data_IF_774935745341
#
_entry.id   IF_774935745341
#
_cell.length_a   1.000
_cell.length_b   1.000
_cell.length_c   1.000
_cell.angle_alpha   90.00
_cell.angle_beta   90.00
_cell.angle_gamma   90.00
#
_symmetry.space_group_name_H-M   'P 1'
#
loop_
_entity.id
_entity.type
_entity.pdbx_description
1 polymer ?
#
# COMPACT_ATOMS: atom_id res chain seq x y z
N UNK A 1 -25.07 11.19 -4.15
CA UNK A 1 -24.18 11.08 -3.38
C UNK A 1 -24.04 9.66 -2.76
N UNK A 2 -23.01 8.49 -3.11
CA UNK A 2 -22.85 7.67 -3.10
C UNK A 2 -22.41 7.04 -1.55
N UNK A 3 -22.53 6.34 -0.62
CA UNK A 3 -23.06 6.13 0.47
C UNK A 3 -21.79 4.98 0.80
N UNK A 4 -20.90 5.14 0.58
CA UNK A 4 -19.61 4.13 0.72
C UNK A 4 -19.36 3.19 2.18
N UNK A 5 -19.81 1.94 1.78
CA UNK A 5 -19.73 1.24 3.48
C UNK A 5 -18.73 0.19 2.89
N UNK A 6 -17.43 0.42 3.22
CA UNK A 6 -16.62 -0.40 3.29
C UNK A 6 -16.74 -1.13 4.38
N UNK A 7 -17.05 -1.72 4.11
CA UNK A 7 -16.76 -3.36 4.98
C UNK A 7 -15.83 -4.64 4.48
N UNK A 8 -14.51 -3.97 5.04
CA UNK A 8 -13.15 -5.02 4.87
C UNK A 8 -13.23 -5.97 6.23
N UNK A 9 -13.37 -6.62 6.30
CA UNK A 9 -13.75 -7.84 7.54
C UNK A 9 -12.36 -8.34 7.25
N UNK A 10 -11.38 -8.57 7.85
CA UNK A 10 -10.03 -9.03 8.26
C UNK A 10 -10.92 -10.17 9.16
N UNK A 11 -11.18 -11.37 8.37
CA UNK A 11 -11.14 -12.50 9.42
C UNK A 11 -9.87 -13.26 9.70
N UNK A 12 -9.46 -12.86 10.92
CA UNK A 12 -8.36 -13.55 11.68
C UNK A 12 -9.25 -14.57 12.62
N UNK A 13 -9.09 -15.48 12.52
CA UNK A 13 -9.84 -16.50 13.49
C UNK A 13 -9.61 -16.42 14.51
N UNK A 14 -10.43 -15.64 15.77
CA UNK A 14 -10.19 -15.71 16.75
C UNK A 14 -11.72 -15.12 17.34
N UNK A 15 -12.21 -15.81 18.65
CA UNK A 15 -13.49 -15.78 18.89
C UNK A 15 -13.85 -14.33 19.88
N UNK A 16 -15.44 -14.12 19.52
CA UNK A 16 -16.50 -13.32 19.83
C UNK A 16 -15.69 -12.47 21.39
N UNK A 17 -16.73 -10.96 20.47
CA UNK A 17 -17.45 -10.59 21.64
C UNK A 17 -18.35 -9.60 20.56
N UNK A 18 -19.70 -9.75 20.91
CA UNK A 18 -21.00 -8.87 20.45
C UNK A 18 -21.40 -8.21 21.01
N UNK A 19 -20.82 -6.85 20.26
CA UNK A 19 -21.68 -5.63 20.84
C UNK A 19 -21.72 -4.56 19.23
N UNK A 20 -22.94 -5.44 19.10
CA UNK A 20 -23.24 -4.52 17.37
C UNK A 20 -24.46 -3.26 17.84
N UNK A 21 -23.66 -2.42 17.96
CA UNK A 21 -24.41 -0.89 18.12
C UNK A 21 -25.52 -1.12 16.74
N UNK A 22 -26.65 -0.36 17.01
CA UNK A 22 -27.50 -0.58 15.52
C UNK A 22 -27.22 0.49 14.69
N UNK A 23 -26.76 0.39 13.48
CA UNK A 23 -26.73 1.37 12.57
C UNK A 23 -27.89 1.81 11.95
N UNK A 24 -28.37 2.86 11.27
CA UNK A 24 -29.94 3.17 11.23
C UNK A 24 -29.66 2.81 10.31
N UNK A 25 -30.98 1.83 9.75
CA UNK A 25 -31.88 1.37 8.28
C UNK A 25 -32.36 2.40 7.54
N UNK A 26 -31.54 2.77 6.35
CA UNK A 26 -32.02 3.70 5.11
C UNK A 26 -33.55 2.89 5.13
N UNK A 27 -34.66 4.09 4.38
CA UNK A 27 -35.54 3.68 3.45
C UNK A 27 -35.57 3.57 2.62
N UNK A 28 -34.84 3.20 1.87
CA UNK A 28 -34.88 2.70 0.22
C UNK A 28 -33.18 1.26 0.54
N UNK A 29 -33.76 0.48 0.01
CA UNK A 29 -32.46 -0.58 -0.10
C UNK A 29 -32.29 -0.39 -1.36
N UNK A 30 -31.07 0.02 -1.51
CA UNK A 30 -30.80 0.61 -3.15
C UNK A 30 -30.10 -1.43 -3.38
N UNK A 31 -30.27 -1.65 -4.64
CA UNK A 31 -29.34 -2.42 -5.10
C UNK A 31 -27.68 -2.86 -4.56
N UNK A 32 -28.14 -3.70 -4.08
CA UNK A 32 -26.10 -4.28 -2.97
C UNK A 32 -25.64 -5.56 -3.72
N UNK A 33 -24.35 -5.31 -4.29
CA UNK A 33 -23.79 -5.86 -5.28
C UNK A 33 -22.59 -6.70 -4.36
N UNK A 34 -21.72 -7.43 -4.15
CA UNK A 34 -20.94 -7.61 -3.91
C UNK A 34 -19.68 -8.62 -4.96
N UNK A 35 -18.21 -7.96 -5.01
CA UNK A 35 -17.60 -8.80 -5.50
C UNK A 35 -16.21 -8.92 -4.97
N UNK A 36 -15.32 -9.81 -5.48
CA UNK A 36 -14.47 -10.27 -4.64
C UNK A 36 -13.34 -10.91 -6.33
N UNK A 37 -11.81 -10.45 -5.36
CA UNK A 37 -10.87 -10.99 -6.22
C UNK A 37 -9.35 -10.93 -5.45
N UNK A 38 -7.91 -10.99 -6.35
CA UNK A 38 -7.18 -10.99 -5.69
C UNK A 38 -6.27 -9.98 -5.97
N UNK A 39 -5.59 -8.93 -5.22
CA UNK A 39 -4.31 -8.01 -5.63
C UNK A 39 -3.77 -7.98 -4.30
N UNK A 40 -2.49 -7.82 -5.08
CA UNK A 40 -1.15 -7.15 -4.66
C UNK A 40 -1.04 -8.59 -2.98
N UNK A 41 -1.53 -9.75 -3.76
CA UNK A 41 -1.19 -11.34 -3.24
C UNK A 41 -1.81 -11.66 -1.96
N UNK A 42 -3.27 -10.73 -2.26
CA UNK A 42 -4.00 -11.08 -0.75
C UNK A 42 -5.67 -10.93 -1.67
N UNK A 43 -6.71 -11.45 -1.02
CA UNK A 43 -8.09 -11.72 -1.70
C UNK A 43 -8.75 -10.21 -0.92
N UNK A 44 -9.27 -9.54 -1.38
CA UNK A 44 -10.41 -9.10 -2.09
C UNK A 44 -11.63 -9.07 -1.31
N UNK A 45 -12.98 -8.56 -0.80
CA UNK A 45 -14.10 -8.37 -1.00
C UNK A 45 -14.45 -7.21 -0.35
N UNK A 46 -15.44 -6.73 -1.92
CA UNK A 46 -16.39 -5.14 -1.81
C UNK A 46 -17.91 -5.29 -1.59
N UNK A 47 -18.04 -4.66 -1.36
CA UNK A 47 -19.66 -4.33 -1.06
C UNK A 47 -20.06 -3.36 -1.28
N UNK A 48 -20.99 -2.78 -2.21
CA UNK A 48 -21.27 -1.28 -2.60
C UNK A 48 -22.94 -1.46 -3.22
N UNK A 49 -23.49 -0.96 -2.39
CA UNK A 49 -25.13 -0.27 -2.31
C UNK A 49 -25.20 1.02 -3.03
N UNK A 50 -26.01 0.85 -4.47
CA UNK A 50 -26.20 1.36 -5.27
C UNK A 50 -27.93 2.11 -5.69
N UNK A 51 -28.11 2.85 -6.18
CA UNK A 51 -29.76 3.31 -6.64
C UNK A 51 -30.02 2.04 -7.90
N UNK A 52 -29.38 1.29 -8.29
CA UNK A 52 -29.37 0.92 -8.98
C UNK A 52 -28.56 -0.36 -9.57
N UNK A 53 -28.63 -1.88 -9.39
CA UNK A 53 -27.89 -2.61 -9.56
C UNK A 53 -26.27 -2.33 -10.98
N UNK A 54 -26.90 -1.34 -12.22
CA UNK A 54 -26.31 -0.94 -12.92
C UNK A 54 -25.26 -0.08 -12.61
N UNK A 55 -25.53 1.01 -11.60
CA UNK A 55 -25.01 2.15 -11.20
C UNK A 55 -23.95 1.64 -10.30
N UNK A 56 -24.29 0.60 -9.16
CA UNK A 56 -23.69 -0.52 -8.29
C UNK A 56 -22.45 -1.27 -8.95
N UNK A 57 -22.42 -1.72 -10.54
CA UNK A 57 -21.47 -2.42 -11.31
C UNK A 57 -20.35 -1.67 -11.62
N UNK A 58 -21.36 -0.31 -12.30
CA UNK A 58 -20.01 0.93 -12.73
C UNK A 58 -18.98 1.40 -11.48
N UNK A 59 -19.77 1.47 -10.63
CA UNK A 59 -18.96 2.11 -9.46
C UNK A 59 -17.57 0.95 -8.53
N UNK A 60 -18.44 -0.09 -8.76
CA UNK A 60 -17.34 -1.34 -8.52
C UNK A 60 -16.09 -1.40 -9.83
N UNK A 61 -16.01 -1.33 -10.44
CA UNK A 61 -15.10 -1.35 -12.12
C UNK A 61 -13.90 -0.71 -11.64
N UNK A 62 -14.80 0.94 -11.30
CA UNK A 62 -13.46 2.21 -11.43
C UNK A 62 -12.82 1.63 -9.69
N UNK A 63 -13.54 1.07 -8.74
CA UNK A 63 -12.50 0.48 -7.39
C UNK A 63 -11.87 -0.61 -7.63
N UNK A 64 -12.38 -1.32 -8.48
CA UNK A 64 -11.81 -2.47 -8.88
C UNK A 64 -10.38 -2.08 -9.95
N UNK A 65 -10.43 -0.80 -11.07
CA UNK A 65 -9.76 -0.61 -11.58
C UNK A 65 -8.12 0.33 -10.66
N UNK A 66 -8.83 0.73 -9.24
CA UNK A 66 -8.03 1.63 -8.51
C UNK A 66 -6.82 0.75 -8.17
N UNK A 67 -7.69 -0.42 -7.51
CA UNK A 67 -6.92 -1.75 -7.08
C UNK A 67 -6.00 -2.22 -8.14
N UNK A 68 -6.07 -2.72 -9.34
CA UNK A 68 -5.17 -2.95 -10.27
C UNK A 68 -4.22 -1.74 -10.69
N UNK A 69 -4.50 -0.40 -10.74
CA UNK A 69 -3.54 0.73 -10.61
C UNK A 69 -2.50 0.80 -9.60
N UNK A 70 -3.19 0.59 -8.41
CA UNK A 70 -2.07 0.63 -7.22
C UNK A 70 -1.07 -0.48 -6.89
N UNK A 71 -1.22 -2.16 -7.24
CA UNK A 71 -0.56 -2.74 -7.87
C UNK A 71 0.82 -2.69 -8.84
N UNK A 72 0.25 -1.81 -10.08
CA UNK A 72 1.38 -1.62 -11.06
C UNK A 72 2.04 -0.56 -10.69
N UNK A 73 1.55 0.43 -9.71
CA UNK A 73 2.48 1.39 -8.46
C UNK A 73 3.70 0.38 -7.88
N UNK A 74 2.65 -0.29 -6.57
CA UNK A 74 3.37 -0.39 -5.65
C UNK A 74 3.58 -1.33 -5.20
N UNK A 75 3.59 -2.57 -6.03
CA UNK A 75 3.95 -3.84 -5.76
C UNK A 75 5.43 -4.12 -5.75
N UNK A 76 5.95 -4.51 -4.68
CA UNK A 76 7.33 -4.68 -4.51
C UNK A 76 8.29 -6.65 -5.42
N UNK A 77 6.78 -6.79 -5.40
CA UNK A 77 7.25 -8.41 -6.14
C UNK A 77 6.73 -8.60 -7.82
N UNK A 78 6.21 -7.55 -8.58
CA UNK A 78 6.27 -7.35 -9.60
C UNK A 78 8.02 -5.93 -10.29
N UNK A 79 8.52 -6.92 -11.04
CA UNK A 79 9.48 -6.02 -11.61
C UNK A 79 9.45 -5.03 -12.31
N UNK A 80 8.11 -4.77 -13.13
CA UNK A 80 7.86 -4.05 -14.08
C UNK A 80 7.01 -2.29 -13.06
N UNK A 81 6.62 -2.73 -11.73
CA UNK A 81 5.98 -1.87 -11.04
C UNK A 81 6.81 -0.30 -10.78
N UNK A 82 5.94 0.65 -10.85
CA UNK A 82 6.87 1.73 -10.44
C UNK A 82 7.73 1.80 -9.59
N UNK A 83 7.21 1.68 -8.40
CA UNK A 83 8.00 2.04 -7.20
C UNK A 83 9.61 0.38 -7.40
N UNK A 84 9.39 -0.78 -8.20
CA UNK A 84 10.39 -1.42 -8.28
C UNK A 84 11.28 -1.18 -9.17
N UNK A 85 10.70 0.07 -10.35
CA UNK A 85 11.55 0.12 -10.95
C UNK A 85 12.32 1.55 -10.67
N UNK A 86 11.89 2.27 -9.60
CA UNK A 86 12.09 3.46 -9.15
C UNK A 86 13.48 3.00 -7.85
N UNK A 87 13.32 1.75 -7.55
CA UNK A 87 14.47 1.16 -6.58
C UNK A 87 15.55 0.68 -7.19
N UNK A 88 15.35 0.19 -8.31
CA UNK A 88 15.98 -0.36 -9.39
C UNK A 88 17.06 0.58 -10.20
N UNK A 89 16.49 2.40 -10.03
CA UNK A 89 17.09 3.09 -10.86
C UNK A 89 18.69 3.68 -10.02
N UNK A 90 19.07 5.03 -11.37
CA UNK A 90 20.56 5.16 -10.59
C UNK A 90 20.20 6.05 -9.56
N UNK A 91 21.39 6.38 -8.45
CA UNK A 91 21.67 7.40 -7.79
C UNK A 91 21.65 8.63 -8.27
N UNK A 92 21.28 9.34 -7.31
CA UNK A 92 21.57 10.92 -7.45
C UNK A 92 20.92 11.72 -8.63
N UNK A 93 19.73 11.07 -9.63
CA UNK A 93 19.39 11.39 -10.61
C UNK A 93 17.64 10.79 -10.26
N UNK A 94 17.23 12.42 -10.28
CA UNK A 94 15.45 11.76 -10.37
C UNK A 94 14.86 11.04 -11.24
N UNK A 95 14.92 10.12 -10.47
CA UNK A 95 13.74 8.60 -11.56
C UNK A 95 12.28 9.52 -11.61
N UNK A 96 12.17 9.18 -13.15
CA UNK A 96 10.63 9.51 -13.08
C UNK A 96 9.94 9.04 -12.48
N UNK A 97 9.15 9.25 -11.59
CA UNK A 97 7.65 8.67 -11.12
C UNK A 97 6.66 9.41 -11.33
N UNK A 98 5.41 9.18 -11.42
CA UNK A 98 3.99 9.60 -11.06
C UNK A 98 4.04 10.21 -10.37
N UNK A 99 3.45 11.40 -9.81
CA UNK A 99 2.47 11.92 -9.02
C UNK A 99 1.78 11.04 -7.82
N UNK A 100 1.09 10.03 -7.93
CA UNK A 100 0.52 9.00 -7.02
C UNK A 100 1.85 8.55 -6.35
N UNK A 101 2.78 7.85 -6.92
CA UNK A 101 3.86 7.08 -6.25
C UNK A 101 4.82 8.19 -5.25
N UNK A 102 5.11 9.36 -6.06
CA UNK A 102 5.72 10.75 -5.37
C UNK A 102 4.81 10.84 -3.89
N UNK A 103 3.38 10.61 -4.34
CA UNK A 103 2.35 11.37 -3.07
C UNK A 103 2.52 10.30 -1.83
N UNK A 104 2.52 9.20 -2.58
CA UNK A 104 2.26 7.58 -1.72
C UNK A 104 3.52 7.38 -1.28
N UNK A 105 5.12 7.41 -1.69
CA UNK A 105 6.18 7.86 -0.64
C UNK A 105 6.10 8.81 0.50
N UNK A 106 5.86 10.36 -0.14
CA UNK A 106 5.65 11.38 0.84
C UNK A 106 4.86 10.65 2.08
N UNK A 107 3.63 10.71 1.82
CA UNK A 107 2.54 10.31 2.76
C UNK A 107 3.25 9.01 4.19
N UNK A 108 3.59 7.86 3.31
CA UNK A 108 4.79 7.28 4.18
C UNK A 108 5.50 7.95 5.13
N UNK A 109 6.67 8.77 4.46
CA UNK A 109 7.33 9.43 4.87
C UNK A 109 7.37 10.47 6.09
N UNK A 110 5.70 10.69 5.92
CA UNK A 110 5.37 11.55 7.27
C UNK A 110 5.07 10.87 8.38
N UNK A 111 4.33 9.74 8.10
CA UNK A 111 4.23 9.11 9.30
C UNK A 111 5.38 8.30 9.69
N UNK A 112 6.79 8.25 9.24
CA UNK A 112 7.86 8.05 9.48
C UNK A 112 8.48 8.72 10.69
N UNK A 113 8.25 10.15 10.38
CA UNK A 113 8.55 11.11 10.77
C UNK A 113 7.55 11.21 12.16
N UNK A 114 6.61 11.30 12.40
CA UNK A 114 5.28 11.14 13.22
C UNK A 114 5.58 10.04 14.17
N UNK A 115 5.85 9.15 13.52
CA UNK A 115 6.35 7.59 14.59
C UNK A 115 7.44 7.94 15.26
N UNK A 116 8.20 8.80 14.89
CA UNK A 116 9.80 8.97 15.35
C UNK A 116 10.99 7.88 15.03
N UNK A 117 10.60 7.01 13.61
CA UNK A 117 10.98 5.89 13.12
C UNK A 117 10.59 4.48 13.29
N UNK A 118 9.52 4.43 14.29
CA UNK A 118 8.87 2.78 14.56
C UNK A 118 8.43 2.29 13.17
N UNK A 119 7.65 3.49 12.34
CA UNK A 119 7.17 2.56 11.04
C UNK A 119 8.76 3.89 10.28
N UNK A 120 8.77 2.96 8.99
CA UNK A 120 9.47 3.56 8.08
C UNK A 120 8.99 3.38 6.49
N UNK A 121 9.38 3.54 5.50
CA UNK A 121 8.95 2.74 3.90
C UNK A 121 10.30 2.76 3.76
N UNK A 122 11.56 2.90 4.20
CA UNK A 122 12.74 2.99 3.60
C UNK A 122 13.16 1.43 4.46
N UNK A 123 12.62 0.49 4.61
CA UNK A 123 13.28 -0.90 4.93
C UNK A 123 13.49 -1.76 4.07
N UNK A 124 13.32 -1.81 2.47
CA UNK A 124 13.48 -2.49 1.93
C UNK A 124 15.01 -3.64 1.53
N UNK A 125 15.80 -3.11 2.02
CA UNK A 125 17.25 -3.39 1.57
C UNK A 125 17.03 -4.31 3.19
N UNK A 126 16.41 -4.01 4.42
CA UNK A 126 16.20 -4.76 5.74
C UNK A 126 15.12 -5.99 5.37
N UNK A 127 14.39 -5.75 5.03
CA UNK A 127 13.06 -6.91 4.67
C UNK A 127 14.20 -7.79 3.17
N UNK A 128 15.08 -7.26 2.49
CA UNK A 128 15.65 -8.45 1.77
C UNK A 128 16.90 -8.81 2.47
N UNK A 129 17.52 -8.07 4.03
CA UNK A 129 18.73 -9.04 4.24
C UNK A 129 18.11 -10.15 5.36
N UNK A 130 16.91 -10.05 6.01
CA UNK A 130 16.21 -10.31 6.79
C UNK A 130 15.52 -11.91 5.88
N UNK A 131 15.26 -11.94 4.46
CA UNK A 131 14.65 -12.51 3.75
C UNK A 131 13.30 -13.10 4.00
N UNK A 132 12.70 -11.75 4.40
CA UNK A 132 11.07 -11.86 5.01
C UNK A 132 10.14 -11.91 3.35
N UNK A 133 10.65 -11.83 2.56
CA UNK A 133 9.94 -12.51 0.94
C UNK A 133 10.11 -13.82 0.88
N UNK A 134 11.43 -14.73 0.99
CA UNK A 134 11.41 -15.74 1.10
C UNK A 134 11.08 -17.15 2.66
N UNK A 135 11.98 -17.93 2.91
CA UNK A 135 12.52 -18.45 4.04
C UNK A 135 12.85 -17.85 5.16
N UNK A 136 12.48 -16.71 5.53
CA UNK A 136 13.68 -15.55 6.69
C UNK A 136 15.03 -16.19 6.83
N UNK A 137 15.96 -15.14 7.44
CA UNK A 137 16.58 -15.48 7.76
C UNK A 137 17.60 -14.79 9.11
N UNK A 138 18.07 -15.06 9.65
CA UNK A 138 19.07 -13.97 10.82
C UNK A 138 20.35 -13.60 9.90
N UNK A 139 20.48 -12.03 9.32
CA UNK A 139 21.93 -12.04 8.95
C UNK A 139 22.91 -11.59 10.08
N UNK A 140 24.29 -12.33 8.63
CA UNK A 140 25.33 -11.50 9.93
C UNK A 140 25.49 -10.05 10.03
N UNK A 141 26.27 -10.03 10.66
CA UNK A 141 26.81 -8.85 11.23
C UNK A 141 26.77 -7.71 10.73
N UNK A 142 27.88 -8.11 9.63
CA UNK A 142 28.19 -6.82 8.48
C UNK A 142 27.04 -6.58 7.51
N UNK A 143 26.18 -7.73 7.07
CA UNK A 143 24.94 -7.51 6.35
C UNK A 143 24.18 -6.75 6.75
N UNK A 144 23.72 -6.93 8.47
CA UNK A 144 22.74 -6.27 9.26
C UNK A 144 23.33 -4.43 9.19
N UNK A 145 24.27 -4.60 9.44
CA UNK A 145 24.81 -2.95 9.66
C UNK A 145 25.25 -2.01 8.14
N UNK A 146 25.44 -2.88 7.37
CA UNK A 146 25.35 -2.81 5.72
C UNK A 146 23.47 -1.99 5.48
N UNK A 147 22.77 -3.26 5.73
CA UNK A 147 21.44 -2.82 5.67
C UNK A 147 20.87 -1.75 6.46
N UNK A 148 20.89 -1.80 7.76
CA UNK A 148 20.35 -0.33 8.54
C UNK A 148 21.38 0.93 7.79
N UNK A 149 22.48 0.57 7.53
CA UNK A 149 23.21 2.34 6.96
C UNK A 149 22.20 2.52 5.44
N UNK A 150 22.52 1.33 4.84
CA UNK A 150 21.26 1.78 3.43
C UNK A 150 19.90 2.43 3.63
N UNK A 151 18.99 2.11 4.85
CA UNK A 151 18.03 2.07 5.34
C UNK A 151 17.71 3.81 6.22
N UNK A 152 18.85 4.08 6.03
CA UNK A 152 18.73 5.69 6.67
C UNK A 152 17.80 7.10 5.73
N UNK A 153 17.17 7.51 6.47
CA UNK A 153 16.57 8.88 5.79
C UNK A 153 17.37 9.48 4.73
N UNK A 154 18.83 10.15 5.29
CA UNK A 154 19.38 10.75 4.35
C UNK A 154 19.69 10.10 3.27
N UNK A 155 18.99 8.75 2.54
CA UNK A 155 19.31 8.04 1.27
C UNK A 155 18.38 8.72 0.58
N UNK A 156 17.44 9.01 1.22
CA UNK A 156 15.84 9.72 0.28
C UNK A 156 16.09 11.39 0.71
N UNK A 157 15.98 11.98 -0.78
CA UNK A 157 15.95 13.43 -1.04
C UNK A 157 15.03 13.64 -1.69
N UNK A 158 14.34 14.88 -1.59
CA UNK A 158 13.15 15.46 -2.55
C UNK A 158 14.03 16.43 -3.28
N UNK A 159 13.87 16.32 -4.55
CA UNK A 159 14.42 17.52 -5.76
C UNK A 159 12.80 17.66 -6.31
N UNK A 160 12.09 19.21 -6.01
CA UNK A 160 10.72 19.65 -6.10
C UNK A 160 9.97 18.35 -5.82
N UNK A 161 8.88 18.32 -6.56
CA UNK A 161 7.68 17.29 -6.07
C UNK A 161 8.41 15.46 -6.31
N UNK A 162 9.48 15.16 -6.68
CA UNK A 162 10.24 14.00 -7.00
C UNK A 162 11.02 13.26 -5.37
N UNK A 163 11.20 12.03 -5.87
CA UNK A 163 11.84 11.62 -4.58
C UNK A 163 12.90 10.90 -5.61
N UNK A 164 14.03 11.15 -4.72
CA UNK A 164 15.84 11.06 -5.43
C UNK A 164 16.14 10.51 -4.52
N UNK A 165 17.20 8.80 -4.80
CA UNK A 165 17.92 8.30 -4.12
C UNK A 165 19.16 8.72 -4.41
N UNK A 166 19.42 9.84 -2.85
CA UNK A 166 20.83 9.79 -2.72
C UNK A 166 21.90 9.03 -2.61
N UNK A 167 21.49 7.57 -1.68
CA UNK A 167 22.19 6.90 -1.39
C UNK A 167 21.13 5.50 -1.84
N UNK A 168 21.88 4.26 -1.60
CA UNK A 168 20.86 3.06 -1.69
C UNK A 168 19.68 2.54 -1.19
N UNK A 169 19.21 3.20 -0.68
CA UNK A 169 17.84 3.16 -0.43
C UNK A 169 16.71 2.65 -0.84
N UNK A 170 15.86 1.67 -0.31
CA UNK A 170 14.78 1.22 -0.85
C UNK A 170 13.38 0.87 0.00
N UNK A 171 12.75 1.13 -1.24
CA UNK A 171 11.24 1.66 -0.56
C UNK A 171 10.63 0.18 -0.48
N UNK A 172 10.01 -0.50 0.82
CA UNK A 172 9.10 -1.16 0.96
C UNK A 172 7.35 -0.82 1.22
N UNK A 173 7.03 -1.06 0.27
CA UNK A 173 5.62 -1.04 0.57
C UNK A 173 4.86 -1.61 1.53
N UNK A 174 5.12 -2.75 1.78
CA UNK A 174 4.11 -3.81 2.50
C UNK A 174 3.76 -3.24 3.84
N UNK A 175 4.34 -1.98 4.58
CA UNK A 175 3.41 -1.02 5.67
C UNK A 175 2.75 0.04 5.11
N UNK A 176 2.36 0.26 4.05
CA UNK A 176 1.40 1.41 3.63
C UNK A 176 0.67 0.99 2.44
N UNK A 177 1.49 0.18 1.10
CA UNK A 177 0.57 -0.27 0.20
C UNK A 177 -1.29 -0.38 -0.04
N UNK A 178 -0.89 -1.30 0.59
CA UNK A 178 -2.78 -1.84 0.87
C UNK A 178 -3.38 -0.75 1.71
N UNK A 179 -3.09 0.24 2.22
CA UNK A 179 -3.80 1.81 2.72
C UNK A 179 -3.72 2.85 1.49
N UNK A 180 -2.49 2.95 0.46
CA UNK A 180 -2.62 3.82 -0.38
C UNK A 180 -3.38 3.31 -1.62
N UNK A 181 -3.74 1.94 -1.77
CA UNK A 181 -4.79 1.23 -3.10
C UNK A 181 -6.02 1.75 -2.38
N UNK A 182 -6.75 1.63 -0.92
CA UNK A 182 -8.16 1.86 -0.58
C UNK A 182 -7.86 3.06 -0.42
N UNK A 183 -6.74 4.24 -0.01
CA UNK A 183 -7.54 5.63 -0.15
C UNK A 183 -7.60 6.68 -1.72
N UNK A 184 -6.64 5.59 -2.59
CA UNK A 184 -7.44 5.82 -4.13
C UNK A 184 -8.24 5.22 -4.42
N UNK A 185 -9.27 4.21 -3.93
CA UNK A 185 -11.06 3.67 -4.47
C UNK A 185 -11.63 4.56 -4.05
#
# INVERSE_FOLDING_TARGET
MYRLLLLLSLTASGALLDTQEAVPTPSNPGETIRREGVVMGTPWSLELAGPTRAQALEASEVLIQSLVAAESRLSNWNPDSEVSRWNAGDLGSPLPCSPALAQEIRRAEEWRIATQGAFSPLLGNLVEVWDLRGSGRIPDPAKWTRACSMSRPENLIWLDDQPVRRGPVTIATGGFGKGAALDAA
#
